data_IF_565740465809
#
_entry.id   IF_565740465809
#
_cell.length_a   1.000
_cell.length_b   1.000
_cell.length_c   1.000
_cell.angle_alpha   90.00
_cell.angle_beta   90.00
_cell.angle_gamma   90.00
#
_symmetry.space_group_name_H-M   'P 1'
#
loop_
_entity.id
_entity.type
_entity.pdbx_description
1 polymer ?
#
# COMPACT_ATOMS: atom_id res chain seq x y z
N UNK A 1 -20.55 -0.10 0.67
CA UNK A 1 -19.91 0.49 1.12
C UNK A 1 -18.99 0.21 2.38
N UNK A 2 -18.65 0.82 3.07
CA UNK A 2 -17.86 0.43 4.33
C UNK A 2 -19.01 0.33 5.59
N UNK A 3 -19.26 -0.07 6.24
CA UNK A 3 -20.38 -0.43 7.42
C UNK A 3 -20.59 1.13 8.03
N UNK A 4 -22.15 1.53 7.76
CA UNK A 4 -22.89 2.59 8.42
C UNK A 4 -22.17 3.15 9.71
N UNK A 5 -22.11 2.41 10.86
CA UNK A 5 -21.46 2.52 12.19
C UNK A 5 -19.77 3.16 11.65
N UNK A 6 -19.21 2.27 11.45
CA UNK A 6 -17.91 3.04 10.89
C UNK A 6 -17.49 4.09 10.10
N UNK A 7 -18.49 4.13 9.35
CA UNK A 7 -18.58 5.32 8.24
C UNK A 7 -18.78 6.86 9.02
N UNK A 8 -19.50 6.54 9.35
CA UNK A 8 -20.04 7.51 10.75
C UNK A 8 -19.37 8.02 12.19
N UNK A 9 -18.36 7.04 12.17
CA UNK A 9 -17.23 7.48 13.41
C UNK A 9 -16.06 7.07 12.88
N UNK A 10 -15.40 8.33 11.58
CA UNK A 10 -14.30 8.23 11.16
C UNK A 10 -12.77 8.29 12.13
N UNK A 11 -13.18 8.81 13.25
CA UNK A 11 -11.86 9.03 14.96
C UNK A 11 -11.62 7.73 16.07
N UNK A 12 -13.02 7.10 15.31
CA UNK A 12 -13.18 5.34 16.19
C UNK A 12 -11.99 4.76 15.92
N UNK A 13 -11.76 3.97 16.77
CA UNK A 13 -10.28 3.29 16.61
C UNK A 13 -11.21 1.40 16.70
N UNK A 14 -11.80 1.01 16.11
CA UNK A 14 -11.96 -0.32 16.02
C UNK A 14 -11.09 -1.47 16.39
N UNK A 15 -10.97 -2.28 17.67
CA UNK A 15 -10.17 -3.49 18.03
C UNK A 15 -10.97 -4.69 17.36
N UNK A 16 -10.27 -5.63 16.48
CA UNK A 16 -10.86 -7.24 16.45
C UNK A 16 -9.65 -8.12 16.56
N UNK A 17 -10.06 -8.63 17.64
CA UNK A 17 -8.97 -9.68 18.42
C UNK A 17 -8.98 -11.13 17.55
N UNK A 18 -8.12 -12.01 17.47
CA UNK A 18 -8.20 -12.93 17.08
C UNK A 18 -7.27 -14.18 18.09
N UNK A 19 -7.77 -15.61 17.87
CA UNK A 19 -7.31 -16.28 18.73
C UNK A 19 -5.69 -17.54 18.34
N UNK A 20 -5.72 -16.84 17.12
CA UNK A 20 -4.40 -17.60 16.09
C UNK A 20 -3.30 -17.64 16.88
N UNK A 21 -2.88 -18.56 16.95
CA UNK A 21 -1.60 -19.12 18.18
C UNK A 21 -0.24 -19.07 17.35
N UNK A 22 -0.56 -19.43 16.18
CA UNK A 22 0.75 -19.59 14.55
C UNK A 22 0.69 -19.19 13.50
N UNK A 23 1.59 -18.26 13.14
CA UNK A 23 1.81 -17.63 11.26
C UNK A 23 1.39 -18.55 10.38
N UNK A 24 1.60 -19.89 10.81
CA UNK A 24 1.48 -20.93 9.76
C UNK A 24 0.09 -22.09 9.98
N UNK A 25 -1.04 -21.11 10.71
CA UNK A 25 -2.48 -21.29 10.93
C UNK A 25 -3.39 -20.46 9.32
N UNK A 26 -2.49 -21.09 7.91
CA UNK A 26 -3.40 -20.52 6.93
C UNK A 26 -4.83 -20.40 7.43
N UNK A 27 -5.35 -21.47 7.42
CA UNK A 27 -7.05 -21.40 7.61
C UNK A 27 -7.69 -20.48 8.50
N UNK A 28 -6.84 -20.32 9.44
CA UNK A 28 -7.54 -19.35 10.70
C UNK A 28 -7.46 -17.78 10.29
N UNK A 29 -5.77 -17.60 9.67
CA UNK A 29 -5.39 -16.08 8.97
C UNK A 29 -6.30 -15.78 7.98
N UNK A 30 -6.96 -16.69 7.19
CA UNK A 30 -7.68 -16.57 5.90
C UNK A 30 -9.20 -16.35 6.53
N UNK A 31 -9.82 -17.07 7.50
CA UNK A 31 -11.35 -16.94 8.40
C UNK A 31 -11.15 -15.58 8.82
N UNK A 32 -9.97 -15.51 9.88
CA UNK A 32 -10.08 -14.12 10.09
C UNK A 32 -10.27 -12.74 9.61
N UNK A 33 -9.53 -12.64 8.09
CA UNK A 33 -9.38 -12.05 7.35
C UNK A 33 -10.89 -11.69 6.77
N UNK A 34 -11.34 -13.05 6.42
CA UNK A 34 -12.97 -13.03 5.62
C UNK A 34 -13.85 -12.62 6.73
N UNK A 35 -14.05 -12.77 7.94
CA UNK A 35 -14.56 -12.38 9.23
C UNK A 35 -14.83 -10.87 8.97
N UNK A 36 -13.80 -10.51 9.26
CA UNK A 36 -13.29 -8.86 9.29
C UNK A 36 -14.25 -8.45 8.03
N UNK A 37 -13.22 -8.23 6.82
CA UNK A 37 -13.60 -8.15 5.61
C UNK A 37 -15.53 -8.06 5.33
N UNK A 38 -16.26 -9.00 6.00
CA UNK A 38 -17.50 -9.19 5.69
C UNK A 38 -18.57 -8.42 6.83
N UNK A 39 -17.77 -7.90 8.41
CA UNK A 39 -18.13 -7.21 8.85
C UNK A 39 -17.66 -5.74 8.58
N UNK A 40 -17.19 -5.17 7.88
CA UNK A 40 -16.61 -3.68 7.76
C UNK A 40 -17.10 -3.24 6.67
N UNK A 41 -17.33 -4.08 5.18
CA UNK A 41 -17.91 -3.99 4.03
C UNK A 41 -18.76 -4.70 3.98
N UNK A 42 -20.03 -3.87 3.53
CA UNK A 42 -21.52 -4.21 3.37
C UNK A 42 -21.66 -3.93 1.83
N UNK A 43 -22.91 -4.53 1.41
CA UNK A 43 -23.17 -4.19 0.30
C UNK A 43 -24.48 -2.99 0.52
N UNK A 44 -24.64 -2.18 -0.36
CA UNK A 44 -25.07 -0.86 -0.10
C UNK A 44 -26.14 -0.70 -1.75
N UNK A 45 -26.98 0.20 -1.72
CA UNK A 45 -27.82 0.86 -2.80
C UNK A 45 -26.80 1.76 -3.48
N UNK A 46 -25.60 2.03 -3.36
CA UNK A 46 -24.98 3.50 -3.89
C UNK A 46 -23.11 3.14 -2.78
N UNK A 47 -22.34 3.95 -3.36
CA UNK A 47 -20.73 3.94 -2.92
C UNK A 47 -19.84 2.84 -3.13
N UNK A 48 -18.55 3.04 -3.07
CA UNK A 48 -18.09 1.76 -3.03
C UNK A 48 -17.78 1.05 -2.15
N UNK A 49 -17.70 -0.95 -1.53
CA UNK A 49 -17.33 -1.26 -3.50
C UNK A 49 -18.28 -1.97 -3.91
N UNK A 50 -19.70 -1.45 -4.44
CA UNK A 50 -21.13 -2.01 -4.66
C UNK A 50 -21.25 -2.69 -5.99
N UNK A 51 -19.80 -2.62 -7.01
CA UNK A 51 -20.14 -2.87 -8.48
C UNK A 51 -19.01 -4.21 -8.23
N UNK A 52 -19.54 -5.20 -10.06
CA UNK A 52 -18.59 -5.80 -10.18
C UNK A 52 -17.45 -4.96 -11.20
N UNK A 53 -17.30 -3.86 -11.55
CA UNK A 53 -16.32 -2.90 -12.41
C UNK A 53 -15.54 -2.18 -11.46
N UNK A 54 -15.85 -2.11 -10.33
CA UNK A 54 -15.29 -1.21 -9.18
C UNK A 54 -13.48 -2.04 -8.93
N UNK A 55 -12.73 -1.16 -8.75
CA UNK A 55 -11.32 -1.53 -8.59
C UNK A 55 -10.79 -1.40 -7.33
N UNK A 56 -10.86 -2.58 -6.64
CA UNK A 56 -10.04 -2.81 -5.30
C UNK A 56 -8.94 -2.85 -5.09
N UNK A 57 -8.06 -1.60 -4.93
CA UNK A 57 -6.54 -1.67 -4.56
C UNK A 57 -6.29 -2.19 -3.15
N UNK A 58 -5.36 -3.13 -2.65
CA UNK A 58 -4.97 -4.00 -1.90
C UNK A 58 -3.91 -3.04 -1.59
N UNK A 59 -3.55 -2.83 -0.65
CA UNK A 59 -2.27 -2.23 -0.37
C UNK A 59 -1.91 -2.95 1.08
N UNK A 60 -1.29 -4.21 1.07
CA UNK A 60 -0.74 -4.48 2.19
C UNK A 60 0.48 -3.57 2.93
N UNK A 61 1.00 -3.89 4.19
CA UNK A 61 2.32 -3.77 4.59
C UNK A 61 3.24 -4.17 4.23
N UNK A 62 4.49 -3.77 3.37
CA UNK A 62 5.48 -4.22 2.96
C UNK A 62 6.50 -3.27 3.16
N UNK A 63 7.76 -4.57 3.79
CA UNK A 63 8.90 -5.01 3.43
C UNK A 63 9.58 -5.81 3.21
N UNK A 64 10.60 -5.18 2.41
CA UNK A 64 11.62 -6.13 1.57
C UNK A 64 12.21 -7.08 2.56
N UNK A 65 11.84 -8.17 2.77
CA UNK A 65 12.26 -9.68 3.60
C UNK A 65 12.33 -10.57 2.60
N UNK A 66 13.60 -11.15 2.37
CA UNK A 66 13.85 -12.37 1.78
C UNK A 66 14.72 -13.40 3.30
N UNK A 67 15.03 -14.81 3.08
CA UNK A 67 15.36 -15.58 4.00
C UNK A 67 17.02 -15.68 4.26
N UNK A 68 17.41 -14.43 4.30
CA UNK A 68 18.93 -13.87 4.65
C UNK A 68 19.57 -14.36 5.62
N UNK A 69 18.57 -14.60 6.68
CA UNK A 69 19.24 -15.68 8.07
C UNK A 69 18.61 -17.17 8.13
N UNK A 70 18.51 -17.60 6.54
CA UNK A 70 18.29 -18.93 6.87
C UNK A 70 16.62 -19.36 7.21
N UNK A 71 15.88 -18.07 7.77
CA UNK A 71 14.73 -18.30 7.97
C UNK A 71 13.40 -18.45 7.26
N UNK A 72 12.33 -18.96 6.88
CA UNK A 72 11.44 -18.18 6.13
C UNK A 72 10.77 -17.18 6.42
N UNK A 73 10.44 -16.40 6.02
CA UNK A 73 9.61 -14.85 5.70
C UNK A 73 8.27 -14.99 6.91
N UNK A 74 7.71 -16.12 7.11
CA UNK A 74 6.75 -15.62 7.25
C UNK A 74 6.99 -15.86 9.66
N UNK A 75 8.13 -16.41 9.70
CA UNK A 75 8.60 -15.86 10.83
C UNK A 75 9.36 -14.79 11.28
N UNK A 76 9.14 -13.80 9.96
CA UNK A 76 9.90 -12.37 10.75
C UNK A 76 8.35 -11.82 11.21
N UNK A 77 8.94 -10.67 12.42
CA UNK A 77 8.12 -10.12 12.87
C UNK A 77 7.78 -8.72 12.82
N UNK A 78 6.26 -8.02 12.55
CA UNK A 78 6.80 -6.95 12.33
C UNK A 78 7.43 -6.34 10.82
N UNK A 79 7.38 -7.36 9.96
CA UNK A 79 7.38 -7.10 8.51
C UNK A 79 6.76 -6.33 7.48
N UNK A 80 5.75 -7.95 7.55
CA UNK A 80 4.57 -7.61 6.53
C UNK A 80 3.48 -8.26 7.01
N UNK A 81 2.45 -7.35 5.69
CA UNK A 81 1.02 -8.41 6.35
C UNK A 81 0.81 -9.51 5.98
N UNK A 82 0.44 -10.29 6.20
CA UNK A 82 0.31 -11.77 5.91
C UNK A 82 -0.44 -11.91 4.63
N UNK A 83 0.38 -12.90 3.57
CA UNK A 83 -0.41 -12.73 2.50
C UNK A 83 -1.90 -13.39 2.85
N UNK A 84 -2.06 -15.05 3.51
CA UNK A 84 -3.38 -15.31 3.89
C UNK A 84 -4.61 -14.53 4.37
N UNK A 85 -4.13 -13.61 5.15
CA UNK A 85 -4.56 -12.51 5.74
C UNK A 85 -5.47 -11.77 4.61
N UNK A 86 -4.56 -11.11 3.62
CA UNK A 86 -4.77 -10.55 2.58
C UNK A 86 -6.23 -11.44 1.75
N UNK A 87 -6.02 -12.86 1.23
CA UNK A 87 -6.55 -13.58 0.68
C UNK A 87 -7.69 -13.34 1.31
N UNK A 88 -7.53 -14.11 2.76
CA UNK A 88 -9.75 -13.65 3.30
C UNK A 88 -9.82 -12.42 3.48
N UNK A 89 -9.01 -11.52 3.30
CA UNK A 89 -10.19 -9.85 3.52
C UNK A 89 -10.34 -9.99 1.89
N UNK A 90 -9.87 -10.60 0.77
CA UNK A 90 -10.40 -9.96 -0.49
C UNK A 90 -11.32 -11.26 -0.75
N UNK A 91 -11.25 -11.80 -0.22
CA UNK A 91 -13.04 -13.15 -0.65
C UNK A 91 -13.84 -12.51 0.71
N UNK A 92 -13.65 -12.08 1.67
CA UNK A 92 -15.16 -11.62 2.35
C UNK A 92 -15.33 -10.43 1.38
N UNK A 93 -14.66 -9.38 0.66
CA UNK A 93 -14.99 -8.54 0.20
C UNK A 93 -15.89 -9.23 -1.29
N UNK A 94 -15.48 -9.92 -1.66
CA UNK A 94 -16.24 -10.48 -3.06
C UNK A 94 -17.74 -10.71 -2.45
N UNK A 95 -18.21 -11.11 -1.60
CA UNK A 95 -19.51 -11.34 -0.86
C UNK A 95 -19.96 -9.85 -0.86
N UNK A 96 -19.34 -8.57 -1.32
CA UNK A 96 -20.13 -7.01 -1.05
C UNK A 96 -20.47 -6.73 -2.50
N UNK A 97 -19.88 -7.57 -3.53
CA UNK A 97 -19.83 -7.40 -5.07
C UNK A 97 -18.35 -7.11 -6.20
N UNK A 98 -17.60 -7.03 -5.57
CA UNK A 98 -16.63 -6.54 -6.15
C UNK A 98 -15.74 -7.80 -6.83
N UNK A 99 -15.00 -7.46 -7.80
CA UNK A 99 -14.58 -8.21 -8.81
C UNK A 99 -13.25 -8.11 -9.13
N UNK A 100 -12.64 -7.10 -9.17
CA UNK A 100 -11.34 -6.79 -9.71
C UNK A 100 -10.34 -6.46 -8.45
N UNK A 101 -9.44 -7.31 -7.99
CA UNK A 101 -8.53 -7.03 -7.03
C UNK A 101 -7.15 -6.58 -7.58
N UNK A 102 -6.37 -5.94 -7.04
CA UNK A 102 -5.02 -5.35 -7.25
C UNK A 102 -4.18 -5.38 -5.91
N UNK A 103 -3.26 -5.83 -5.67
CA UNK A 103 -1.99 -5.39 -5.02
C UNK A 103 -1.11 -4.64 -6.04
N UNK A 104 -0.61 -3.74 -5.62
CA UNK A 104 0.40 -2.89 -6.04
C UNK A 104 1.29 -2.36 -4.85
N UNK A 105 2.71 -2.72 -5.11
CA UNK A 105 3.70 -2.56 -4.46
C UNK A 105 4.72 -2.07 -5.38
N UNK A 106 5.81 -1.25 -5.25
CA UNK A 106 6.85 -0.77 -5.53
C UNK A 106 8.13 -1.15 -4.78
N UNK A 107 8.01 -1.66 -3.92
CA UNK A 107 9.24 -2.38 -2.93
C UNK A 107 9.75 -4.04 -3.00
N UNK A 108 11.10 -3.82 -3.37
CA UNK A 108 11.24 -5.31 -2.97
C UNK A 108 10.84 -6.33 -3.80
N UNK A 109 10.90 -6.36 -5.33
CA UNK A 109 10.03 -7.28 -6.20
C UNK A 109 10.86 -8.55 -5.86
N UNK A 110 12.01 -8.67 -6.01
CA UNK A 110 13.19 -9.68 -6.13
C UNK A 110 12.77 -10.53 -4.40
N UNK A 111 11.99 -9.71 -3.47
CA UNK A 111 11.53 -10.59 -2.09
C UNK A 111 9.86 -11.37 -2.73
N UNK A 112 9.21 -10.85 -3.66
CA UNK A 112 7.53 -10.89 -3.73
C UNK A 112 7.54 -12.65 -3.57
N UNK A 113 7.99 -13.55 -4.15
CA UNK A 113 8.34 -15.13 -3.93
C UNK A 113 8.59 -15.80 -2.88
N UNK A 114 9.35 -15.23 -2.40
CA UNK A 114 9.94 -15.07 -0.52
C UNK A 114 9.05 -15.24 0.18
N UNK A 115 8.35 -13.95 0.34
CA UNK A 115 7.21 -13.70 1.25
C UNK A 115 5.79 -14.10 1.03
N UNK A 116 5.52 -15.18 -0.40
CA UNK A 116 4.59 -15.82 -0.86
C UNK A 116 3.26 -14.94 -1.47
N UNK A 117 3.89 -14.01 -1.92
CA UNK A 117 3.37 -12.87 -2.27
C UNK A 117 2.55 -13.34 -4.09
N UNK A 118 3.57 -13.87 -4.87
CA UNK A 118 3.13 -14.34 -6.46
C UNK A 118 2.24 -15.31 -6.65
N UNK A 119 2.42 -16.44 -5.49
CA UNK A 119 1.80 -17.98 -5.12
C UNK A 119 0.17 -17.24 -5.12
N UNK A 120 -0.12 -16.73 -3.62
CA UNK A 120 -1.11 -16.66 -3.29
C UNK A 120 -1.88 -15.72 -4.34
N UNK A 121 -1.40 -14.49 -5.15
CA UNK A 121 -2.14 -13.07 -5.34
C UNK A 121 -2.17 -13.90 -7.23
N UNK A 122 -1.73 -14.84 -7.11
CA UNK A 122 -2.17 -15.64 -8.37
C UNK A 122 -3.11 -16.79 -8.68
N UNK A 123 -2.88 -17.66 -7.38
CA UNK A 123 -4.00 -18.41 -7.06
C UNK A 123 -5.34 -17.94 -6.47
N UNK A 124 -5.70 -16.85 -6.89
CA UNK A 124 -6.80 -16.00 -6.25
C UNK A 124 -7.41 -14.97 -7.07
N UNK A 125 -6.80 -14.88 -8.72
CA UNK A 125 -7.03 -14.15 -9.58
C UNK A 125 -6.78 -12.29 -8.99
N UNK A 126 -5.49 -11.99 -8.41
CA UNK A 126 -5.55 -11.13 -7.97
C UNK A 126 -4.30 -10.48 -8.69
N UNK A 127 -4.40 -8.95 -8.95
CA UNK A 127 -3.26 -8.69 -10.02
C UNK A 127 -2.05 -8.56 -9.30
N UNK A 128 -0.93 -8.53 -9.41
CA UNK A 128 0.28 -8.46 -8.61
C UNK A 128 0.83 -8.11 -10.08
N UNK A 129 1.62 -7.16 -10.49
CA UNK A 129 2.43 -6.40 -11.03
C UNK A 129 3.85 -5.95 -10.90
N UNK A 130 4.94 -5.86 -10.82
CA UNK A 130 6.08 -5.27 -10.87
C UNK A 130 6.05 -4.53 -11.85
N UNK A 131 5.71 -3.20 -11.23
CA UNK A 131 6.18 -2.20 -12.14
C UNK A 131 6.91 -1.09 -11.93
N UNK A 132 7.83 -1.45 -10.58
CA UNK A 132 8.53 -1.21 -9.95
C UNK A 132 10.16 -1.44 -10.08
N UNK A 133 10.46 -2.46 -11.08
CA UNK A 133 11.39 -2.63 -11.76
C UNK A 133 11.97 -1.98 -13.33
N UNK A 134 11.03 -1.17 -13.68
CA UNK A 134 11.16 -0.20 -14.78
C UNK A 134 11.35 0.84 -14.71
N UNK A 135 11.97 1.99 -15.38
CA UNK A 135 12.20 4.05 -14.94
C UNK A 135 10.75 4.16 -15.86
N UNK A 136 9.98 5.66 -14.90
CA UNK A 136 8.57 5.56 -15.67
C UNK A 136 8.74 6.56 -16.74
N UNK A 137 9.63 6.22 -17.77
CA UNK A 137 9.65 6.60 -18.86
C UNK A 137 9.69 5.23 -20.05
N UNK A 138 9.39 3.92 -19.07
CA UNK A 138 9.55 2.78 -19.91
C UNK A 138 8.00 1.87 -20.10
N UNK A 139 7.36 2.83 -18.71
CA UNK A 139 5.90 2.35 -18.46
C UNK A 139 4.83 3.54 -19.32
N UNK A 140 3.97 2.77 -19.92
CA UNK A 140 2.74 3.34 -19.97
C UNK A 140 1.54 4.29 -19.13
N UNK A 141 1.86 5.74 -19.71
CA UNK A 141 0.91 6.50 -18.62
C UNK A 141 -0.75 6.03 -18.92
N UNK A 142 -1.62 5.65 -17.97
CA UNK A 142 -3.13 5.45 -18.56
C UNK A 142 -3.29 3.64 -18.37
N UNK A 143 -2.12 3.01 -18.41
CA UNK A 143 -1.97 1.68 -18.42
C UNK A 143 -1.02 1.07 -17.26
N UNK A 144 -0.29 1.33 -16.72
CA UNK A 144 0.87 1.23 -16.05
C UNK A 144 1.28 2.18 -14.79
N UNK A 145 1.00 3.44 -15.33
CA UNK A 145 1.06 4.40 -14.41
C UNK A 145 0.19 5.81 -14.54
N UNK A 146 -0.48 6.22 -13.34
CA UNK A 146 -1.45 7.35 -13.03
C UNK A 146 -0.49 8.51 -12.54
N UNK A 147 -0.50 9.24 -13.22
CA UNK A 147 -0.14 11.21 -12.70
C UNK A 147 -0.87 11.20 -12.21
N UNK A 148 -0.47 12.05 -10.80
CA UNK A 148 -1.44 12.98 -9.96
C UNK A 148 -0.25 14.22 -9.09
N UNK A 149 -1.23 14.91 -9.82
CA UNK A 149 -0.72 16.47 -9.16
C UNK A 149 -0.75 16.90 -7.77
N UNK A 150 0.28 16.80 -6.72
CA UNK A 150 0.08 17.20 -5.33
C UNK A 150 0.09 18.24 -5.16
N UNK A 151 -1.44 19.24 -4.89
CA UNK A 151 -1.46 20.60 -4.45
C UNK A 151 -0.77 20.50 -2.69
N UNK A 152 0.10 21.67 -3.00
CA UNK A 152 0.80 22.00 -1.67
C UNK A 152 2.03 21.23 -1.00
N UNK A 153 2.22 20.41 -2.27
CA UNK A 153 3.18 19.08 -1.83
C UNK A 153 4.94 20.19 -1.51
N UNK A 154 5.32 19.17 -0.33
CA UNK A 154 7.12 20.21 -0.21
C UNK A 154 7.58 19.42 -0.83
N UNK A 155 8.19 18.34 -1.51
CA UNK A 155 8.97 17.91 -2.44
C UNK A 155 8.51 17.04 -3.72
N UNK A 156 7.29 16.92 -3.82
CA UNK A 156 7.01 16.61 -5.22
C UNK A 156 5.52 17.88 -5.52
N UNK A 157 5.72 17.71 -6.50
CA UNK A 157 5.13 18.50 -7.67
C UNK A 157 3.45 17.76 -8.19
N UNK A 158 4.30 16.80 -8.50
CA UNK A 158 3.41 15.41 -9.50
C UNK A 158 4.18 14.41 -9.11
N UNK A 159 3.34 13.31 -8.66
CA UNK A 159 3.91 11.82 -8.37
C UNK A 159 3.41 10.87 -9.67
N UNK A 160 3.93 9.48 -10.09
CA UNK A 160 3.66 8.74 -10.73
C UNK A 160 2.65 7.40 -9.51
N UNK A 161 1.54 7.20 -9.37
CA UNK A 161 1.17 6.03 -8.81
C UNK A 161 0.90 4.69 -9.89
N UNK A 162 0.82 3.49 -9.32
CA UNK A 162 0.73 2.49 -10.39
C UNK A 162 -0.68 2.35 -10.62
N UNK A 163 -1.28 2.15 -11.61
CA UNK A 163 -2.55 1.81 -11.85
C UNK A 163 -2.60 0.54 -11.69
N UNK A 164 -4.03 0.40 -11.11
CA UNK A 164 -5.11 1.73 -11.48
C UNK A 164 -5.30 2.64 -10.37
N UNK A 165 -4.24 3.15 -9.14
CA UNK A 165 -4.33 3.79 -8.12
C UNK A 165 -4.72 5.29 -9.02
N UNK A 166 -5.75 5.81 -8.01
CA UNK A 166 -6.45 7.05 -8.58
C UNK A 166 -6.68 7.26 -9.82
N UNK A 167 -7.54 5.99 -9.95
CA UNK A 167 -8.26 5.85 -11.43
C UNK A 167 -10.14 6.37 -11.01
N UNK A 168 -11.34 6.65 -11.62
CA UNK A 168 -12.19 6.32 -11.46
C UNK A 168 -12.88 4.77 -11.33
N UNK A 169 -13.76 5.13 -10.04
CA UNK A 169 -14.40 3.08 -9.60
C UNK A 169 -13.09 2.82 -9.32
N UNK A 170 -12.26 3.29 -7.99
CA UNK A 170 -11.06 2.59 -7.50
C UNK A 170 -11.65 2.90 -5.52
N UNK A 171 -11.40 1.69 -5.37
CA UNK A 171 -11.60 1.62 -3.61
C UNK A 171 -10.04 1.20 -3.39
N UNK A 172 -9.26 1.88 -1.97
CA UNK A 172 -8.20 1.58 -1.48
C UNK A 172 -8.52 0.75 -0.29
N UNK A 173 -7.92 -0.23 0.03
CA UNK A 173 -7.75 -1.06 1.23
C UNK A 173 -6.48 -1.41 1.85
N UNK A 174 -6.38 -0.15 2.80
CA UNK A 174 -4.80 0.31 3.55
C UNK A 174 -4.49 -0.97 4.41
N UNK A 175 -4.18 -2.06 4.71
CA UNK A 175 -3.92 -2.88 5.63
C UNK A 175 -2.60 -2.81 6.02
N UNK A 176 -2.19 -2.31 6.74
CA UNK A 176 -0.83 -1.84 7.40
C UNK A 176 -0.33 -2.41 8.67
N UNK A 177 1.08 -2.69 8.99
CA UNK A 177 1.26 -3.31 10.50
C UNK A 177 1.57 -2.36 11.23
N UNK A 178 1.39 -2.26 12.62
CA UNK A 178 2.17 -1.13 13.39
C UNK A 178 3.38 -1.64 13.41
N UNK A 179 4.31 -0.98 13.20
CA UNK A 179 5.94 -1.02 13.12
C UNK A 179 6.62 0.37 13.16
N UNK A 180 7.62 -0.06 14.00
CA UNK A 180 8.62 1.44 13.99
C UNK A 180 9.06 1.22 12.65
N UNK A 181 10.20 2.03 12.22
CA UNK A 181 11.08 2.45 11.21
C UNK A 181 12.07 3.77 11.72
N UNK A 182 13.10 3.86 11.09
CA UNK A 182 13.85 5.24 11.54
C UNK A 182 13.58 6.74 11.42
N UNK A 183 12.07 6.77 11.15
CA UNK A 183 11.49 7.71 10.98
C UNK A 183 9.87 8.19 11.90
N UNK A 184 9.98 6.74 12.90
CA UNK A 184 8.97 6.77 13.83
C UNK A 184 7.98 5.63 13.61
N UNK A 185 6.91 5.35 13.85
CA UNK A 185 5.96 4.89 13.16
C UNK A 185 4.82 4.76 12.40
N UNK A 186 5.14 3.91 11.51
CA UNK A 186 4.72 4.09 9.93
C UNK A 186 3.64 3.88 9.81
N UNK A 187 2.76 2.86 10.14
CA UNK A 187 1.03 2.85 10.30
C UNK A 187 0.65 3.28 8.64
N UNK A 188 -0.62 3.27 8.68
CA UNK A 188 -0.87 3.44 7.10
C UNK A 188 -0.57 4.14 6.21
N UNK A 189 -0.39 5.67 6.82
CA UNK A 189 0.26 6.89 5.73
C UNK A 189 1.57 6.28 5.23
N UNK A 190 2.73 5.46 5.90
CA UNK A 190 3.64 4.95 4.83
C UNK A 190 3.40 4.11 4.13
N UNK A 191 2.10 3.56 4.51
CA UNK A 191 1.86 2.07 3.60
C UNK A 191 1.66 2.66 1.63
N UNK A 192 0.93 4.15 1.68
CA UNK A 192 1.28 4.16 0.79
C UNK A 192 2.49 4.92 0.35
N UNK A 193 3.23 4.71 0.42
CA UNK A 193 4.86 4.89 -0.36
C UNK A 193 4.99 3.63 -1.61
N UNK A 194 4.29 2.68 -1.31
CA UNK A 194 4.65 1.35 -2.08
C UNK A 194 3.42 1.51 -3.11
N UNK A 195 2.51 1.93 -3.16
CA UNK A 195 1.52 3.12 -4.57
C UNK A 195 2.26 3.88 -5.38
N UNK A 196 3.40 4.32 -5.17
CA UNK A 196 4.31 5.08 -6.39
C UNK A 196 5.40 4.30 -7.07
N UNK A 197 5.52 4.39 -8.48
CA UNK A 197 6.72 4.28 -8.87
C UNK A 197 7.99 4.06 -7.95
N UNK A 198 8.74 2.90 -8.40
CA UNK A 198 10.04 3.01 -7.41
C UNK A 198 10.61 3.76 -7.17
N UNK A 199 11.24 5.60 -8.30
CA UNK A 199 11.69 6.65 -8.11
C UNK A 199 10.99 7.20 -6.89
N UNK A 200 9.65 7.59 -7.55
CA UNK A 200 9.18 8.47 -6.34
C UNK A 200 8.87 8.18 -4.95
N UNK A 201 8.46 6.83 -4.77
CA UNK A 201 8.51 6.09 -3.21
C UNK A 201 9.25 6.19 -2.55
N UNK A 202 10.88 7.24 -2.93
CA UNK A 202 11.92 6.82 -1.94
C UNK A 202 11.76 8.40 -0.73
N UNK A 203 10.75 8.03 -0.21
CA UNK A 203 10.19 9.49 1.12
C UNK A 203 11.08 9.06 1.97
N UNK A 204 11.46 7.91 2.10
CA UNK A 204 12.48 7.77 3.86
C UNK A 204 14.10 8.61 3.44
N UNK A 205 14.57 8.50 1.63
CA UNK A 205 15.67 9.22 1.59
C UNK A 205 16.09 10.68 1.98
N UNK A 206 17.13 10.70 2.69
CA UNK A 206 17.68 12.40 3.33
C UNK A 206 17.41 13.15 1.85
N UNK A 207 16.86 14.41 1.91
CA UNK A 207 16.47 15.31 0.63
C UNK A 207 17.71 15.74 0.18
N UNK A 208 18.78 15.69 0.97
CA UNK A 208 20.18 16.23 0.39
C UNK A 208 20.35 14.91 -0.65
N UNK A 209 20.20 13.81 -0.52
CA UNK A 209 20.51 12.94 -1.35
C UNK A 209 19.50 12.48 -2.55
N UNK A 210 18.37 13.37 -2.58
CA UNK A 210 17.24 13.42 -3.77
C UNK A 210 18.01 13.81 -5.08
N UNK A 211 18.64 14.96 -4.98
CA UNK A 211 19.34 15.47 -6.71
C UNK A 211 20.46 14.56 -6.85
N UNK A 212 21.48 13.86 -5.67
CA UNK A 212 22.51 13.18 -6.43
C UNK A 212 22.06 11.63 -6.97
N UNK A 213 21.08 11.00 -6.33
CA UNK A 213 20.60 9.91 -6.76
C UNK A 213 19.50 9.95 -7.86
N UNK A 214 18.97 10.62 -7.71
CA UNK A 214 17.88 10.91 -8.94
C UNK A 214 18.30 10.75 -9.86
N UNK A 215 17.70 10.47 -11.42
CA UNK A 215 17.98 10.47 -12.74
C UNK A 215 17.32 12.04 -12.81
N UNK A 216 18.31 12.95 -13.60
CA UNK A 216 17.57 14.70 -13.77
C UNK A 216 16.30 14.76 -14.48
N UNK A 217 16.17 13.54 -15.39
CA UNK A 217 14.38 13.65 -15.56
C UNK A 217 13.53 13.64 -14.91
N UNK A 218 13.71 13.03 -13.64
CA UNK A 218 12.82 13.12 -12.68
C UNK A 218 12.53 14.77 -12.26
N UNK A 219 13.65 15.63 -12.15
CA UNK A 219 13.33 17.05 -11.47
C UNK A 219 12.31 18.01 -11.62
N UNK A 220 11.81 17.33 -13.48
CA UNK A 220 10.50 17.76 -13.28
C UNK A 220 9.43 17.84 -12.79
N UNK A 221 9.11 16.57 -11.58
CA UNK A 221 7.93 16.12 -10.90
C UNK A 221 8.36 17.10 -9.22
N UNK A 222 9.75 17.35 -9.22
CA UNK A 222 9.89 17.93 -7.62
C UNK A 222 9.87 19.67 -7.86
N UNK A 223 9.52 20.13 -6.49
CA UNK A 223 9.06 21.80 -6.37
C UNK A 223 10.83 22.08 -6.67
N UNK A 224 10.82 23.30 -7.46
CA UNK A 224 12.59 23.77 -7.24
C UNK A 224 13.30 23.81 -6.46
N UNK A 225 12.86 24.45 -5.31
CA UNK A 225 13.33 24.88 -3.83
C UNK A 225 12.94 23.67 -2.72
N UNK A 226 12.57 22.56 -2.62
CA UNK A 226 12.22 21.43 -1.65
C UNK A 226 12.92 21.78 -0.72
N UNK A 227 14.20 21.69 -0.80
CA UNK A 227 14.78 21.74 0.35
C UNK A 227 14.93 22.79 1.54
N UNK A 228 14.59 23.92 0.91
CA UNK A 228 14.22 25.17 1.35
C UNK A 228 12.94 24.72 2.47
N UNK A 229 11.94 24.37 1.54
CA UNK A 229 10.83 24.19 2.10
C UNK A 229 10.65 23.37 3.54
N UNK A 230 11.82 21.97 3.19
CA UNK A 230 11.91 21.02 4.43
C UNK A 230 12.72 21.53 5.68
N UNK A 231 13.80 22.66 5.42
CA UNK A 231 14.60 23.23 6.50
C UNK A 231 13.48 23.64 7.23
N UNK A 232 12.81 24.85 6.70
CA UNK A 232 11.87 25.79 7.23
C UNK A 232 11.05 24.58 7.94
N UNK A 233 10.46 23.76 7.60
CA UNK A 233 9.76 22.67 8.82
C UNK A 233 10.34 22.12 9.56
N UNK A 234 11.45 21.75 9.54
CA UNK A 234 12.43 21.25 10.41
C UNK A 234 12.69 22.50 11.51
N UNK A 235 13.04 23.73 11.22
CA UNK A 235 13.11 24.84 11.62
C UNK A 235 12.10 25.16 12.98
N UNK A 236 10.71 25.15 12.32
CA UNK A 236 9.50 25.51 12.83
C UNK A 236 9.38 23.93 13.68
N UNK A 237 9.53 22.63 13.83
CA UNK A 237 9.64 21.36 14.59
C UNK A 237 10.46 21.39 15.48
N UNK A 238 10.97 21.85 15.28
CA UNK A 238 12.52 22.61 16.94
C UNK A 238 12.13 23.23 17.54
N UNK A 239 11.53 24.30 17.15
CA UNK A 239 10.60 25.47 17.67
C UNK A 239 9.70 25.15 18.48
N UNK A 240 8.63 23.95 18.54
CA UNK A 240 7.77 23.81 18.68
C UNK A 240 7.48 22.90 20.46
#
# INVERSE_FOLDING_TARGET
DVHPFVKNNPEAVFIHYTDIKSKRDTQNLQDAGYKLAKELIVKTTGGYPNSISTKIIIKPNWTGAGPKDGKPVYEKLGTNTDPNFVVGWVNGMREAGPRKYYVRESGSPHFWEDMGYYSVTEKNGIDLKDLSSMDIWELKKGRDLNFVEIPGGVVFREAAYLAPVNEPDTFLVNIAKFKSHGMGITASIKNLQGLTAYTFKQFCTRYDLVRKKYNKRYYKYFRKDFERHIEALYAKHVKG
#
